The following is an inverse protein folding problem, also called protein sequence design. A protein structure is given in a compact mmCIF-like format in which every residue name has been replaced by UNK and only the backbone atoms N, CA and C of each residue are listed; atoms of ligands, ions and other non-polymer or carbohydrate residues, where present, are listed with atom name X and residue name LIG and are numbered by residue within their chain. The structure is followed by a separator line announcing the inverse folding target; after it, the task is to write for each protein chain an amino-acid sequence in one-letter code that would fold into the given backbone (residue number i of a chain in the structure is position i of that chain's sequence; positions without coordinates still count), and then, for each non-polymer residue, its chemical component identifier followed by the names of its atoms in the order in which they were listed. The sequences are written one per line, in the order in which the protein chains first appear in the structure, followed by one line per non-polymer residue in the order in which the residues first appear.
data_IF_171565578338
#
_entry.id   IF_171565578338
#
_cell.length_a   1.000
_cell.length_b   1.000
_cell.length_c   1.000
_cell.angle_alpha   90.00
_cell.angle_beta   90.00
_cell.angle_gamma   90.00
#
_symmetry.space_group_name_H-M   'P 1'
#
loop_
_entity.id
_entity.type
_entity.pdbx_description
1 polymer ?
#
# COMPACT_ATOMS: atom_id res chain seq x y z
N UNK A 1 10.28 -1.40 28.61
CA UNK A 1 10.86 -2.80 27.74
C UNK A 1 10.12 -3.22 26.73
N UNK A 2 9.13 -2.91 26.14
CA UNK A 2 8.75 -3.72 25.28
C UNK A 2 9.00 -2.82 23.39
N UNK A 3 9.08 -1.73 23.64
CA UNK A 3 9.65 -0.67 22.47
C UNK A 3 11.10 -0.95 21.94
N UNK A 4 12.19 -1.27 22.96
CA UNK A 4 13.52 -1.81 22.50
C UNK A 4 13.19 -3.10 21.22
N UNK A 5 12.45 -3.77 21.62
CA UNK A 5 12.05 -5.05 20.51
C UNK A 5 11.90 -4.28 19.24
N UNK A 6 10.87 -3.39 18.65
CA UNK A 6 10.23 -2.91 17.87
C UNK A 6 11.75 -1.86 17.18
N UNK A 7 12.40 -1.35 18.04
CA UNK A 7 13.64 -0.70 17.70
C UNK A 7 14.40 -1.54 16.92
N UNK A 8 14.70 -2.63 17.51
CA UNK A 8 15.56 -3.42 16.91
C UNK A 8 15.19 -3.82 15.80
N UNK A 9 13.50 -4.13 14.90
CA UNK A 9 13.21 -4.83 14.07
C UNK A 9 13.55 -3.87 13.12
N UNK A 10 13.34 -2.91 13.32
CA UNK A 10 13.62 -1.99 12.28
C UNK A 10 14.80 -1.15 11.95
N UNK A 11 15.86 -1.47 12.58
CA UNK A 11 17.03 -1.26 12.12
C UNK A 11 17.58 -2.43 11.49
N UNK A 12 17.07 -3.37 11.78
CA UNK A 12 17.83 -5.15 10.97
C UNK A 12 17.20 -4.70 9.55
N UNK A 13 16.52 -4.24 9.45
CA UNK A 13 15.49 -4.14 7.30
C UNK A 13 16.31 -3.15 7.07
N UNK A 14 18.00 -3.05 6.80
CA UNK A 14 18.45 -2.52 5.61
C UNK A 14 18.28 -3.04 4.84
N UNK A 15 17.15 -2.25 3.73
CA UNK A 15 17.16 -2.49 2.66
C UNK A 15 18.13 -2.96 1.66
N UNK A 16 19.02 -3.59 1.37
CA UNK A 16 19.62 -4.29 0.14
C UNK A 16 19.08 -4.42 -0.94
N UNK A 17 18.48 -3.27 -1.94
CA UNK A 17 18.66 -2.80 -3.32
C UNK A 17 20.14 -3.72 -4.30
N UNK A 18 20.00 -4.73 -3.83
CA UNK A 18 21.00 -5.81 -4.61
C UNK A 18 20.66 -5.98 -5.61
N UNK A 19 20.28 -4.93 -6.60
CA UNK A 19 20.24 -4.98 -7.79
C UNK A 19 21.48 -5.76 -8.52
N UNK A 20 21.91 -7.32 -8.55
CA UNK A 20 23.04 -8.05 -9.09
C UNK A 20 23.16 -9.29 -8.58
N UNK A 21 22.25 -10.00 -9.47
CA UNK A 21 23.06 -11.69 -9.97
C UNK A 21 23.08 -12.22 -8.34
N UNK A 22 22.00 -12.78 -7.82
CA UNK A 22 21.69 -14.23 -7.59
C UNK A 22 20.49 -14.95 -7.85
N UNK A 23 20.89 -15.38 -8.85
CA UNK A 23 19.69 -15.92 -9.62
C UNK A 23 19.44 -17.61 -8.53
N UNK A 24 18.48 -17.69 -8.38
CA UNK A 24 17.38 -18.51 -7.83
C UNK A 24 16.79 -19.75 -8.57
N UNK A 25 16.73 -18.92 -10.62
CA UNK A 25 16.31 -19.23 -11.40
C UNK A 25 16.35 -18.84 -12.35
N UNK A 26 17.39 -18.64 -13.31
CA UNK A 26 17.44 -17.42 -14.75
C UNK A 26 15.95 -17.40 -15.10
N UNK A 27 15.23 -17.88 -14.69
CA UNK A 27 13.70 -17.51 -15.31
C UNK A 27 13.15 -16.47 -14.64
N UNK A 28 13.28 -16.88 -13.27
CA UNK A 28 12.52 -16.08 -12.22
C UNK A 28 13.30 -15.41 -11.08
N UNK A 29 13.94 -13.92 -11.34
CA UNK A 29 14.97 -13.46 -10.42
C UNK A 29 14.83 -12.92 -9.22
N UNK A 30 15.65 -12.55 -8.19
CA UNK A 30 15.31 -11.57 -7.03
C UNK A 30 15.33 -10.30 -7.36
N UNK A 31 14.03 -9.73 -7.22
CA UNK A 31 14.20 -8.66 -7.49
C UNK A 31 14.36 -7.21 -6.55
N UNK A 32 14.16 -8.24 -5.08
CA UNK A 32 14.13 -7.57 -3.89
C UNK A 32 14.50 -8.31 -2.89
N UNK A 33 14.69 -7.93 -1.73
CA UNK A 33 14.62 -8.40 -0.12
C UNK A 33 14.49 -7.56 0.99
N UNK A 34 13.68 -8.37 1.82
CA UNK A 34 12.98 -7.67 2.85
C UNK A 34 12.75 -8.31 3.97
N UNK A 35 14.02 -8.39 4.83
CA UNK A 35 14.79 -9.13 5.85
C UNK A 35 15.45 -10.13 5.67
N UNK A 36 14.62 -11.47 5.80
CA UNK A 36 15.49 -12.57 5.22
C UNK A 36 15.18 -13.00 3.70
N UNK A 37 13.93 -12.62 3.62
CA UNK A 37 12.46 -12.79 2.77
C UNK A 37 12.85 -12.63 1.18
N UNK A 38 13.31 -13.28 0.31
CA UNK A 38 13.78 -12.85 -1.19
C UNK A 38 12.38 -12.81 -2.14
N UNK A 39 11.92 -11.59 -2.48
CA UNK A 39 10.63 -11.58 -3.65
C UNK A 39 11.15 -11.83 -4.85
N UNK A 40 10.51 -12.55 -5.57
CA UNK A 40 10.87 -12.72 -7.21
C UNK A 40 10.05 -11.57 -8.05
N UNK A 41 11.31 -11.96 -9.36
CA UNK A 41 10.14 -10.65 -10.37
C UNK A 41 8.85 -11.42 -10.54
N UNK A 42 8.26 -12.38 -10.37
CA UNK A 42 6.83 -13.08 -10.55
C UNK A 42 6.04 -12.13 -9.34
N UNK A 43 6.42 -12.21 -8.19
CA UNK A 43 5.82 -11.82 -7.35
C UNK A 43 5.54 -10.30 -7.17
N UNK A 44 6.54 -9.82 -7.77
CA UNK A 44 6.66 -7.97 -8.29
C UNK A 44 5.44 -7.45 -9.45
N UNK A 45 5.50 -8.66 -10.39
CA UNK A 45 4.73 -8.72 -11.74
C UNK A 45 3.27 -8.89 -10.94
N UNK A 46 2.93 -10.01 -10.00
CA UNK A 46 1.62 -9.63 -9.05
C UNK A 46 0.83 -8.57 -9.52
N UNK A 47 1.82 -7.59 -8.04
CA UNK A 47 1.45 -6.67 -8.07
C UNK A 47 0.74 -5.71 -9.40
N UNK A 48 2.02 -5.78 -10.35
CA UNK A 48 2.70 -4.64 -11.10
C UNK A 48 1.59 -5.15 -11.99
N UNK A 49 1.14 -6.40 -12.36
CA UNK A 49 -0.59 -6.85 -13.23
C UNK A 49 -2.00 -5.91 -12.52
N UNK A 50 -1.71 -5.78 -11.27
CA UNK A 50 -2.99 -5.46 -10.83
C UNK A 50 -3.25 -3.56 -10.95
N UNK A 51 -1.49 -3.11 -10.65
CA UNK A 51 -1.64 -1.26 -11.26
C UNK A 51 -1.82 -0.78 -12.13
N UNK A 52 -1.02 -1.44 -13.50
CA UNK A 52 -0.61 -1.04 -14.97
C UNK A 52 -2.01 -0.87 -15.72
N UNK A 53 -3.13 -1.04 -15.19
CA UNK A 53 -4.55 -0.91 -16.02
C UNK A 53 -5.26 1.01 -15.71
N UNK A 54 -4.71 1.02 -14.14
CA UNK A 54 -4.77 2.40 -13.99
C UNK A 54 -3.99 3.43 -13.23
N UNK A 55 -2.54 2.93 -14.01
CA UNK A 55 -1.54 3.80 -13.41
C UNK A 55 -0.66 3.74 -14.50
N UNK A 56 0.01 5.36 -14.62
CA UNK A 56 0.54 4.90 -16.00
C UNK A 56 2.26 3.99 -15.34
N UNK A 57 2.82 3.58 -16.20
CA UNK A 57 4.00 2.62 -15.93
C UNK A 57 5.19 3.14 -14.57
N UNK A 58 5.48 4.48 -14.32
CA UNK A 58 6.51 4.93 -13.52
C UNK A 58 5.61 4.78 -11.81
N UNK A 59 4.16 5.25 -11.80
CA UNK A 59 3.64 4.98 -10.72
C UNK A 59 3.35 3.53 -10.42
N UNK A 60 2.66 2.76 -11.77
CA UNK A 60 2.61 1.09 -11.27
C UNK A 60 3.53 0.65 -10.41
N UNK A 61 5.13 0.79 -11.14
CA UNK A 61 6.31 0.36 -10.81
C UNK A 61 6.88 0.84 -9.16
N UNK A 62 6.39 2.28 -8.67
CA UNK A 62 6.54 2.92 -7.46
C UNK A 62 5.71 1.83 -6.43
N UNK A 63 4.08 1.59 -7.10
CA UNK A 63 3.23 1.24 -5.98
C UNK A 63 3.48 -0.42 -5.77
N UNK A 64 3.48 -0.92 -6.76
CA UNK A 64 3.70 -2.51 -6.82
C UNK A 64 4.94 -2.56 -5.82
N UNK A 65 5.84 -1.63 -6.19
CA UNK A 65 7.36 -1.74 -5.00
C UNK A 65 6.92 -1.39 -3.74
N UNK A 66 6.29 -0.81 -3.05
CA UNK A 66 5.80 -0.24 -2.01
C UNK A 66 4.79 -1.47 -1.35
N UNK A 67 3.87 -2.00 -1.70
CA UNK A 67 3.33 -3.04 -1.49
C UNK A 67 3.55 -4.14 -1.16
N UNK A 68 4.65 -4.66 -2.13
CA UNK A 68 5.36 -5.43 -1.78
C UNK A 68 6.40 -6.03 0.00
N UNK A 69 7.32 -4.67 -0.19
CA UNK A 69 8.03 -4.40 0.77
C UNK A 69 7.04 -4.30 2.06
N UNK A 70 5.71 -3.53 2.06
CA UNK A 70 5.06 -3.18 2.81
C UNK A 70 4.68 -4.27 3.53
N UNK A 71 3.83 -5.63 3.12
CA UNK A 71 3.22 -6.88 3.01
C UNK A 71 4.46 -7.65 3.41
N UNK A 72 5.85 -7.98 3.06
CA UNK A 72 6.64 -8.58 3.28
C UNK A 72 6.97 -8.10 5.20
N UNK A 73 7.07 -6.41 4.80
CA UNK A 73 7.75 -6.52 6.53
C UNK A 73 6.47 -6.28 7.56
N UNK A 74 5.21 -6.40 7.34
CA UNK A 74 4.22 -6.81 8.09
C UNK A 74 4.55 -8.33 8.49
N UNK A 75 4.91 -9.57 7.88
CA UNK A 75 5.05 -10.63 7.87
C UNK A 75 6.59 -10.67 8.96
N UNK A 76 7.25 -10.11 8.48
CA UNK A 76 8.45 -10.35 8.94
C UNK A 76 8.88 -9.82 10.44
N UNK A 77 8.13 -8.61 10.65
CA UNK A 77 7.75 -7.86 12.02
C UNK A 77 6.74 -9.11 13.11
N UNK A 78 5.63 -9.37 12.37
CA UNK A 78 4.89 -10.17 13.35
C UNK A 78 5.64 -11.92 13.83
N UNK A 79 6.53 -12.17 12.44
CA UNK A 79 7.26 -13.39 13.01
C UNK A 79 8.22 -12.87 14.00
N UNK A 80 8.57 -11.82 13.71
CA UNK A 80 9.88 -11.54 14.83
C UNK A 80 9.51 -10.90 16.06
N UNK A 81 7.94 -10.75 16.35
CA UNK A 81 7.59 -10.38 17.23
C UNK A 81 7.24 -11.90 18.00
N UNK A 82 6.98 -12.75 17.32
CA UNK A 82 6.13 -13.77 17.64
C UNK A 82 5.07 -13.67 17.94
N UNK A 83 4.07 -12.61 17.06
CA UNK A 83 2.89 -12.51 17.26
C UNK A 83 2.00 -14.45 17.07
N UNK A 84 1.41 -14.10 18.05
CA UNK A 84 0.16 -15.43 17.66
C UNK A 84 -1.15 -15.14 17.53
N UNK A 85 -1.94 -15.52 16.06
CA UNK A 85 -3.17 -15.24 15.95
C UNK A 85 -3.96 -16.15 16.75
N UNK A 86 -4.90 -15.96 17.58
CA UNK A 86 -6.11 -16.12 18.05
C UNK A 86 -6.73 -17.70 16.87
N UNK A 87 -7.32 -18.07 17.70
CA UNK A 87 -8.25 -19.41 16.89
C UNK A 87 -9.28 -18.67 15.76
N UNK A 88 -9.65 -17.57 16.34
CA UNK A 88 -11.37 -16.96 15.30
C UNK A 88 -10.03 -16.20 14.36
N UNK A 89 -9.11 -15.97 14.33
CA UNK A 89 -8.67 -15.11 13.13
C UNK A 89 -7.92 -16.01 12.79
N UNK A 90 -7.21 -17.34 13.03
CA UNK A 90 -6.77 -18.62 11.80
C UNK A 90 -7.75 -19.34 11.48
N UNK A 91 -9.33 -19.11 11.95
CA UNK A 91 -10.31 -19.48 11.50
C UNK A 91 -10.09 -19.07 9.87
N UNK A 92 -10.57 -17.57 10.05
CA UNK A 92 -10.64 -16.20 9.12
C UNK A 92 -10.04 -16.47 7.90
N UNK A 93 -8.78 -16.35 8.77
CA UNK A 93 -7.18 -17.01 7.62
C UNK A 93 -7.39 -18.43 6.88
N UNK A 94 -7.66 -19.53 7.59
CA UNK A 94 -7.72 -20.36 6.33
C UNK A 94 -8.88 -20.20 5.50
N UNK A 95 -10.34 -19.62 6.01
CA UNK A 95 -11.00 -19.36 5.01
C UNK A 95 -10.97 -18.69 4.03
N UNK A 96 -10.32 -17.52 4.21
CA UNK A 96 -10.11 -16.22 3.39
C UNK A 96 -8.76 -17.40 2.33
N UNK A 97 -7.58 -17.93 2.64
CA UNK A 97 -6.97 -18.38 1.96
C UNK A 97 -7.89 -19.34 0.61
N UNK A 98 -8.98 -20.87 1.47
CA UNK A 98 -9.65 -21.23 0.30
C UNK A 98 -10.05 -20.51 -0.33
N UNK A 99 -11.32 -19.12 -0.27
CA UNK A 99 -12.15 -18.74 -0.97
C UNK A 99 -10.93 -17.96 -2.15
N UNK A 100 -9.42 -17.62 -1.63
CA UNK A 100 -8.58 -17.41 -3.18
C UNK A 100 -8.69 -18.36 -3.81
N UNK A 101 -8.40 -19.92 -3.18
CA UNK A 101 -7.84 -20.90 -4.41
C UNK A 101 -9.38 -21.27 -5.16
N UNK A 102 -10.63 -21.42 -4.08
CA UNK A 102 -11.56 -21.31 -5.19
C UNK A 102 -11.85 -20.90 -6.14
N UNK A 103 -11.47 -19.21 -6.04
CA UNK A 103 -11.89 -18.06 -6.77
C UNK A 103 -10.91 -18.05 -8.42
N UNK A 104 -10.28 -19.12 -8.56
CA UNK A 104 -9.31 -19.56 -9.66
C UNK A 104 -10.09 -21.06 -10.33
N UNK A 105 -11.04 -21.96 -9.77
CA UNK A 105 -10.98 -23.11 -10.67
C UNK A 105 -12.00 -22.44 -11.72
N UNK A 106 -12.72 -21.48 -12.30
CA UNK A 106 -13.20 -20.82 -12.84
C UNK A 106 -12.14 -20.73 -14.36
N UNK A 107 -10.68 -20.25 -14.10
CA UNK A 107 -9.90 -20.64 -15.10
C UNK A 107 -8.89 -21.39 -15.57
N UNK A 108 -9.46 -22.93 -15.40
CA UNK A 108 -8.70 -23.74 -15.37
C UNK A 108 -7.96 -24.07 -14.07
N UNK A 109 -8.43 -23.68 -12.93
CA UNK A 109 -7.90 -24.21 -11.42
C UNK A 109 -6.17 -23.03 -10.96
N UNK A 110 -6.44 -23.24 -9.49
CA UNK A 110 -5.62 -22.99 -9.13
C UNK A 110 -4.18 -23.16 -9.18
N UNK A 111 -3.51 -24.15 -9.47
CA UNK A 111 -2.32 -25.07 -9.74
C UNK A 111 -2.14 -24.68 -11.17
N UNK A 112 -2.77 -24.32 -12.36
CA UNK A 112 -2.53 -23.73 -13.44
C UNK A 112 -2.32 -22.21 -13.31
N UNK A 113 -3.01 -21.46 -12.33
CA UNK A 113 -2.62 -20.03 -12.24
C UNK A 113 -1.00 -20.22 -11.31
N UNK A 114 -0.87 -20.43 -10.34
CA UNK A 114 0.60 -20.13 -9.69
C UNK A 114 1.47 -20.93 -11.01
N UNK A 115 1.39 -21.78 -11.76
CA UNK A 115 2.41 -22.22 -12.40
C UNK A 115 2.78 -20.85 -13.74
N UNK A 116 1.50 -20.54 -14.12
CA UNK A 116 1.07 -19.81 -15.40
C UNK A 116 2.15 -18.26 -14.90
N UNK A 117 1.92 -18.01 -13.95
CA UNK A 117 2.40 -17.22 -12.78
C UNK A 117 3.72 -16.90 -12.28
N UNK A 118 4.27 -18.09 -12.10
CA UNK A 118 5.36 -18.48 -11.55
C UNK A 118 5.50 -18.61 -10.43
N UNK A 119 4.20 -18.26 -9.44
CA UNK A 119 4.36 -18.04 -8.10
C UNK A 119 3.83 -19.47 -7.21
N UNK A 120 4.27 -19.23 -6.10
CA UNK A 120 4.28 -20.29 -4.93
C UNK A 120 2.78 -20.30 -3.99
N UNK A 121 2.88 -21.63 -3.44
CA UNK A 121 1.03 -21.46 -2.79
C UNK A 121 1.70 -20.65 -1.68
N UNK A 122 3.00 -20.81 -0.96
CA UNK A 122 3.50 -20.02 0.16
C UNK A 122 3.26 -18.38 -0.01
N UNK A 123 3.76 -17.89 -0.93
CA UNK A 123 3.22 -16.44 -1.31
C UNK A 123 1.83 -16.16 -1.31
N UNK A 124 1.04 -16.59 -1.62
CA UNK A 124 -0.86 -16.49 -2.02
C UNK A 124 -0.74 -16.41 -0.58
N UNK A 125 -0.52 -17.68 0.31
CA UNK A 125 -0.82 -17.87 2.01
C UNK A 125 0.09 -16.42 2.79
N UNK A 126 1.07 -16.31 2.07
CA UNK A 126 1.57 -14.82 3.18
C UNK A 126 0.63 -13.99 2.62
N UNK A 127 0.67 -13.25 1.74
CA UNK A 127 -0.63 -12.46 0.65
C UNK A 127 -1.87 -12.76 1.73
N UNK A 128 -2.22 -13.32 1.71
CA UNK A 128 -3.39 -13.75 2.37
C UNK A 128 -3.40 -13.44 4.36
N UNK A 129 -2.17 -13.86 5.01
CA UNK A 129 -2.00 -13.54 5.94
C UNK A 129 -1.49 -12.33 6.43
N UNK A 130 -1.56 -11.15 5.38
CA UNK A 130 -1.12 -9.73 5.91
C UNK A 130 -2.25 -9.21 6.49
N UNK A 131 -3.77 -9.41 6.25
CA UNK A 131 -4.15 -8.24 6.81
C UNK A 131 -4.65 -8.78 8.68
N UNK A 132 -4.72 -9.65 8.57
CA UNK A 132 -4.24 -10.93 9.88
C UNK A 132 -3.08 -10.39 11.16
N UNK A 133 -2.30 -10.35 10.38
CA UNK A 133 -0.91 -10.10 10.89
C UNK A 133 -0.98 -8.29 11.57
N UNK A 134 -1.13 -7.50 10.35
CA UNK A 134 -1.63 -5.94 10.60
C UNK A 134 -2.43 -5.84 11.80
N UNK A 135 -3.37 -6.82 11.84
CA UNK A 135 -4.34 -6.75 12.75
C UNK A 135 -4.03 -7.07 14.34
N UNK A 136 -3.44 -8.16 14.30
CA UNK A 136 -2.90 -8.40 15.21
C UNK A 136 -1.66 -7.64 15.91
N UNK A 137 -0.99 -7.07 15.03
CA UNK A 137 -0.01 -5.90 15.14
C UNK A 137 -0.24 -5.00 16.41
N UNK A 138 -1.40 -4.18 15.31
CA UNK A 138 -2.08 -2.91 15.76
C UNK A 138 -2.72 -3.07 17.07
N UNK A 139 -2.66 -4.38 17.63
CA UNK A 139 -3.71 -4.70 18.79
C UNK A 139 -2.73 -4.81 19.84
N UNK A 140 -1.21 -4.93 19.89
CA UNK A 140 -0.15 -5.31 20.62
C UNK A 140 0.94 -3.57 20.64
N UNK A 141 0.48 -2.86 19.41
CA UNK A 141 1.22 -1.50 19.81
C UNK A 141 -0.21 -0.90 20.49
N UNK A 142 0.31 -0.52 21.81
CA UNK A 142 -0.66 0.43 22.50
C UNK A 142 -0.58 1.83 21.88
N UNK A 143 -1.56 1.57 20.96
CA UNK A 143 -2.13 3.17 20.09
C UNK A 143 -2.32 4.01 21.70
N UNK A 144 -1.29 5.36 21.20
CA UNK A 144 -1.33 5.88 22.68
C UNK A 144 -3.15 6.86 22.36
N UNK A 145 -4.17 6.59 23.38
CA UNK A 145 -5.02 7.27 23.71
C UNK A 145 -4.73 8.39 24.15
N UNK A 146 -5.08 9.69 23.22
CA UNK A 146 -5.50 11.15 23.25
C UNK A 146 -6.65 11.60 23.72
N UNK A 147 -6.50 12.27 24.51
CA UNK A 147 -7.89 12.74 25.11
C UNK A 147 -8.12 13.57 24.03
N UNK A 148 -9.74 14.43 23.99
CA UNK A 148 -10.23 15.03 23.12
C UNK A 148 -9.60 16.60 23.34
N UNK A 149 -9.18 17.05 24.11
CA UNK A 149 -8.07 18.52 24.20
C UNK A 149 -6.71 18.39 23.86
N UNK A 150 -6.19 17.01 24.15
CA UNK A 150 -4.42 16.96 23.42
C UNK A 150 -4.86 16.63 21.76
N UNK A 151 -6.03 16.64 21.22
CA UNK A 151 -6.33 16.43 20.08
C UNK A 151 -6.53 17.62 19.10
N UNK A 152 -7.10 18.51 20.12
CA UNK A 152 -7.52 20.13 19.60
C UNK A 152 -6.43 20.73 19.62
N UNK A 153 -5.33 20.44 20.65
CA UNK A 153 -4.47 21.71 20.98
C UNK A 153 -3.25 21.19 19.66
N UNK A 154 -3.20 19.84 19.21
CA UNK A 154 -2.75 19.11 18.24
C UNK A 154 -2.96 19.61 16.84
N UNK A 155 -4.34 19.68 17.30
CA UNK A 155 -5.13 19.90 15.63
C UNK A 155 -4.45 21.47 15.37
N UNK A 156 -4.75 22.77 16.31
CA UNK A 156 -4.58 23.85 16.26
C UNK A 156 -3.26 24.32 16.10
N UNK A 157 -2.28 23.46 16.71
CA UNK A 157 -0.60 24.22 16.15
C UNK A 157 -0.46 23.48 14.61
N UNK A 158 -0.78 22.34 14.53
CA UNK A 158 -0.17 21.64 13.14
C UNK A 158 -1.11 21.72 11.51
N UNK A 159 -2.84 21.86 12.40
CA UNK A 159 -3.46 21.95 10.96
C UNK A 159 -4.18 23.71 10.84
N UNK A 160 -4.76 23.82 9.40
CA UNK A 160 -5.94 24.66 9.20
C UNK A 160 -6.36 24.04 8.82
N UNK A 161 -8.00 24.60 9.03
CA UNK A 161 -9.08 24.44 8.46
C UNK A 161 -9.21 25.70 7.28
N UNK A 162 -9.04 25.31 6.11
CA UNK A 162 -9.75 26.46 5.12
C UNK A 162 -10.72 26.16 4.12
N UNK A 163 -11.52 26.98 3.47
CA UNK A 163 -12.56 26.93 3.11
C UNK A 163 -11.64 27.01 1.58
N UNK A 164 -11.69 26.59 0.28
CA UNK A 164 -11.72 27.45 -1.04
C UNK A 164 -12.73 26.87 -1.97
N UNK A 165 -12.88 27.82 -3.36
CA UNK A 165 -13.12 27.53 -4.29
C UNK A 165 -12.38 27.54 -5.49
N UNK A 166 -12.75 26.17 -6.28
CA UNK A 166 -11.79 25.88 -7.42
C UNK A 166 -12.58 26.09 -8.81
N UNK A 167 -11.55 26.84 -9.11
CA UNK A 167 -12.24 27.44 -10.94
C UNK A 167 -11.71 26.28 -11.88
N UNK A 168 -11.48 25.68 -12.23
CA UNK A 168 -11.01 24.76 -13.03
C UNK A 168 -10.44 25.28 -14.15
N UNK A 169 -9.13 25.44 -14.82
CA UNK A 169 -8.37 25.52 -16.51
C UNK A 169 -8.68 24.28 -16.96
N UNK A 170 -9.09 22.97 -16.69
CA UNK A 170 -8.79 21.70 -17.14
C UNK A 170 -10.52 21.45 -17.25
N UNK A 171 -10.65 20.99 -18.70
CA UNK A 171 -11.76 20.24 -19.01
C UNK A 171 -12.24 18.82 -18.48
N UNK A 172 -12.96 18.76 -17.42
CA UNK A 172 -13.33 17.74 -16.85
C UNK A 172 -13.95 16.01 -17.65
N UNK A 173 -14.57 16.22 -18.43
CA UNK A 173 -14.45 15.05 -19.68
C UNK A 173 -13.08 14.97 -20.18
N UNK A 174 -12.07 16.13 -20.97
CA UNK A 174 -11.25 15.08 -21.52
C UNK A 174 -9.73 15.11 -20.87
N UNK A 175 -9.60 16.05 -19.66
CA UNK A 175 -8.28 16.12 -18.60
C UNK A 175 -7.58 17.20 -19.36
N UNK A 176 -7.99 17.68 -20.50
CA UNK A 176 -6.95 19.41 -21.38
C UNK A 176 -7.28 20.07 -20.80
N UNK A 177 -6.31 21.30 -20.81
CA UNK A 177 -6.74 22.46 -20.84
C UNK A 177 -7.88 23.16 -21.57
N UNK A 178 -8.15 24.23 -20.93
CA UNK A 178 -9.43 24.95 -21.99
C UNK A 178 -8.66 25.40 -22.69
N UNK A 179 -9.24 26.34 -23.36
CA UNK A 179 -8.75 27.50 -24.63
C UNK A 179 -8.67 28.82 -23.43
N UNK A 180 -7.56 29.33 -24.15
CA UNK A 180 -7.26 31.00 -23.74
C UNK A 180 -8.17 31.71 -23.04
N UNK A 181 -9.25 31.93 -23.71
CA UNK A 181 -10.56 33.16 -23.64
C UNK A 181 -11.49 31.86 -22.52
N UNK A 182 -11.09 30.85 -22.53
CA UNK A 182 -11.92 30.30 -21.24
C UNK A 182 -10.94 30.43 -20.08
N UNK A 183 -9.40 30.01 -19.77
CA UNK A 183 -8.71 30.76 -18.75
C UNK A 183 -8.70 31.83 -18.17
N UNK A 184 -8.90 32.90 -19.22
CA UNK A 184 -8.94 34.38 -18.96
C UNK A 184 -11.17 34.66 -18.27
N UNK A 185 -11.62 34.20 -18.53
CA UNK A 185 -12.75 34.05 -17.77
C UNK A 185 -12.55 33.48 -16.72
N UNK A 186 -12.53 32.15 -16.74
CA UNK A 186 -11.80 31.50 -15.04
C UNK A 186 -10.96 32.68 -14.10
N UNK A 187 -10.29 33.44 -14.75
CA UNK A 187 -9.53 34.14 -13.48
C UNK A 187 -10.17 35.01 -13.61
N UNK A 188 -11.19 35.92 -14.42
CA UNK A 188 -12.07 36.88 -14.01
C UNK A 188 -13.11 36.42 -13.03
N UNK A 189 -13.68 34.99 -13.03
CA UNK A 189 -14.67 34.70 -11.98
C UNK A 189 -13.79 34.35 -10.37
N UNK A 190 -12.00 34.16 -10.44
CA UNK A 190 -11.52 33.70 -9.64
C UNK A 190 -11.57 35.02 -8.56
N UNK A 191 -10.83 36.32 -9.36
CA UNK A 191 -11.00 37.26 -8.97
C UNK A 191 -12.18 37.86 -7.67
N UNK A 192 -13.46 37.48 -8.70
CA UNK A 192 -15.07 38.06 -8.42
C UNK A 192 -15.15 37.58 -6.87
N UNK A 193 -14.87 36.37 -6.72
CA UNK A 193 -15.11 35.25 -5.77
C UNK A 193 -14.26 35.73 -4.83
N UNK A 194 -12.62 35.71 -4.60
CA UNK A 194 -11.67 36.60 -3.90
C UNK A 194 -12.20 37.46 -3.53
N UNK A 195 -12.29 38.55 -3.97
CA UNK A 195 -13.01 40.37 -3.56
C UNK A 195 -14.33 39.97 -2.45
N UNK A 196 -15.32 39.02 -2.79
CA UNK A 196 -16.40 38.60 -2.44
C UNK A 196 -16.38 37.90 -1.21
N UNK A 197 -14.96 37.49 -0.46
CA UNK A 197 -14.62 36.51 0.03
C UNK A 197 -14.03 37.02 1.09
N UNK A 198 -13.11 38.37 0.32
CA UNK A 198 -12.44 39.23 1.69
C UNK A 198 -13.49 40.43 2.20
N UNK A 199 -14.76 40.81 0.95
CA UNK A 199 -15.47 41.98 1.45
C UNK A 199 -16.86 40.91 2.69
N UNK A 200 -16.75 39.89 2.83
CA UNK A 200 -17.66 38.97 3.47
C UNK A 200 -18.99 38.44 3.06
#
# INVERSE_FOLDING_TARGET
MKYTKLAAVALASVMMLSACGQSANNDNPIVMTVGDTQITESEFNYYMNTYKENYNMGQAKKSSLEYCQRNQLIVEVAKAMDIKLDSDTQSKLKDYQKSIKDSYDREGGYKKFLKDNKLTDDYIDTLASVSCYTDALKKQTETPTFTEDELREYFKEHYRRVKYVLISTIDSQTGDEVSDDKKEEAKKTAEEVLEKAQNG
#
